data_IF_988005173259
#
_entry.id   IF_988005173259
#
_cell.length_a   1.000
_cell.length_b   1.000
_cell.length_c   1.000
_cell.angle_alpha   90.00
_cell.angle_beta   90.00
_cell.angle_gamma   90.00
#
_symmetry.space_group_name_H-M   'P 1'
#
loop_
_entity.id
_entity.type
_entity.pdbx_description
1 polymer ?
#
# COMPACT_ATOMS: atom_id res chain seq x y z
N UNK A 1 -5.05 -6.84 8.50
CA UNK A 1 -5.41 -7.03 7.57
C UNK A 1 -4.11 -7.13 7.01
N UNK A 2 -2.80 -8.06 7.14
CA UNK A 2 -1.36 -8.41 7.17
C UNK A 2 -1.07 -7.31 6.01
N UNK A 3 -0.02 -6.30 6.23
CA UNK A 3 0.54 -5.64 5.33
C UNK A 3 1.55 -6.08 3.69
N UNK A 4 1.54 -7.48 3.87
CA UNK A 4 1.72 -8.14 2.87
C UNK A 4 0.59 -8.51 1.90
N UNK A 5 -0.42 -8.87 2.19
CA UNK A 5 -1.36 -9.02 1.75
C UNK A 5 -1.98 -7.80 1.00
N UNK A 6 -2.27 -6.80 1.71
CA UNK A 6 -2.14 -5.21 1.29
C UNK A 6 -1.36 -4.83 0.22
N UNK A 7 -0.45 -5.24 0.08
CA UNK A 7 0.61 -5.04 -1.41
C UNK A 7 0.55 -5.99 -2.56
N UNK A 8 -0.05 -7.39 -2.10
CA UNK A 8 -0.27 -7.98 -3.33
C UNK A 8 -1.56 -7.62 -3.66
N UNK A 9 -2.59 -7.59 -3.16
CA UNK A 9 -4.14 -6.67 -3.93
C UNK A 9 -3.30 -5.25 -4.81
N UNK A 10 -3.04 -4.08 -4.11
CA UNK A 10 -2.79 -3.36 -4.78
C UNK A 10 -2.09 -3.50 -5.82
N UNK A 11 -1.00 -4.67 -5.76
CA UNK A 11 0.37 -4.71 -6.75
C UNK A 11 -0.76 -5.10 -8.02
N UNK A 12 -2.03 -6.25 -7.92
CA UNK A 12 -3.03 -6.78 -8.90
C UNK A 12 -3.61 -5.74 -9.18
N UNK A 13 -4.07 -4.60 -8.85
CA UNK A 13 -5.18 -3.58 -8.95
C UNK A 13 -4.31 -2.64 -10.29
N UNK A 14 -2.92 -2.99 -10.20
CA UNK A 14 -2.32 -2.08 -10.96
C UNK A 14 -1.29 -0.72 -10.44
N UNK A 15 -1.24 -1.32 -9.04
CA UNK A 15 0.08 -0.34 -8.00
C UNK A 15 1.59 -0.59 -8.09
N UNK A 16 2.55 0.36 -8.70
CA UNK A 16 3.49 -0.09 -8.65
C UNK A 16 4.03 0.46 -7.46
N UNK A 17 5.24 0.20 -6.94
CA UNK A 17 5.88 0.96 -5.66
C UNK A 17 7.34 1.46 -6.01
N UNK A 18 7.08 3.28 -6.07
CA UNK A 18 7.73 3.86 -6.46
C UNK A 18 9.16 4.33 -5.98
N UNK A 19 8.82 4.59 -4.51
CA UNK A 19 9.82 4.68 -3.62
C UNK A 19 9.29 4.00 -2.00
N UNK A 20 10.51 3.91 -1.31
CA UNK A 20 10.38 3.15 0.07
C UNK A 20 11.48 4.27 0.96
N UNK A 21 10.67 4.37 2.07
CA UNK A 21 11.56 5.30 3.24
C UNK A 21 11.02 4.41 4.67
N UNK A 22 12.22 3.22 4.76
CA UNK A 22 12.19 2.62 5.88
C UNK A 22 11.25 1.67 5.79
N UNK A 23 9.92 1.37 6.80
CA UNK A 23 8.89 0.84 6.47
C UNK A 23 7.91 1.27 5.43
N UNK A 24 8.10 2.75 5.29
CA UNK A 24 6.97 2.97 4.11
C UNK A 24 7.38 2.88 2.77
N UNK A 25 6.46 2.08 2.20
CA UNK A 25 6.40 1.86 0.55
C UNK A 25 4.96 3.03 -0.37
N UNK A 26 6.00 3.86 -0.87
CA UNK A 26 5.21 4.58 -1.95
C UNK A 26 4.57 3.72 -3.15
N UNK A 27 3.62 3.63 -3.43
CA UNK A 27 2.69 3.06 -4.38
C UNK A 27 2.32 4.08 -5.68
N UNK A 28 2.37 3.70 -6.86
CA UNK A 28 1.66 4.74 -7.71
C UNK A 28 0.68 4.07 -8.59
N UNK A 29 -0.68 4.44 -9.17
CA UNK A 29 -1.36 3.45 -10.21
C UNK A 29 -1.17 3.94 -11.93
N UNK A 30 -0.99 3.22 -12.88
CA UNK A 30 -0.61 4.06 -14.00
C UNK A 30 -1.93 5.04 -14.90
N UNK A 31 -2.82 4.64 -14.24
CA UNK A 31 -3.55 5.73 -14.68
C UNK A 31 -4.67 6.53 -13.40
N UNK A 32 -4.92 5.97 -12.36
CA UNK A 32 -4.86 7.19 -11.27
C UNK A 32 -4.05 8.12 -10.56
N UNK A 33 -4.50 8.99 -10.49
CA UNK A 33 -3.86 10.27 -9.86
C UNK A 33 -3.51 9.95 -8.57
N UNK A 34 -2.18 10.82 -7.84
CA UNK A 34 -2.20 10.41 -6.97
C UNK A 34 -1.43 9.03 -6.61
N UNK A 35 -0.66 9.11 -4.90
CA UNK A 35 0.25 8.43 -4.71
C UNK A 35 -0.59 7.04 -3.31
N UNK A 36 -0.39 6.37 -2.82
CA UNK A 36 -1.04 5.65 -1.43
C UNK A 36 0.38 5.14 -0.95
N UNK A 37 0.52 5.33 0.37
CA UNK A 37 1.37 4.93 1.06
C UNK A 37 1.16 3.92 2.10
N UNK A 38 1.61 3.01 1.88
CA UNK A 38 1.80 1.49 2.95
C UNK A 38 2.25 1.47 3.76
N UNK A 39 2.68 2.10 5.72
CA UNK A 39 3.71 1.63 6.48
C UNK A 39 3.61 0.19 6.77
N UNK A 40 4.79 0.02 7.77
CA UNK A 40 5.03 -1.25 8.81
C UNK A 40 5.50 -2.05 7.61
N UNK A 41 6.15 -3.73 8.30
CA UNK A 41 6.24 -4.33 7.52
C UNK A 41 5.32 -5.05 7.49
N UNK A 42 6.08 -6.42 6.07
CA UNK A 42 4.89 -7.20 5.91
C UNK A 42 4.34 -8.12 6.88
N UNK A 43 4.79 -8.16 7.80
CA UNK A 43 4.00 -9.35 8.53
C UNK A 43 3.16 -8.65 9.47
N UNK A 44 3.79 -7.23 10.09
CA UNK A 44 2.53 -6.34 10.60
C UNK A 44 0.92 -6.38 10.23
N UNK A 45 0.25 -6.26 11.26
CA UNK A 45 -1.31 -5.78 10.77
C UNK A 45 -1.67 -4.30 10.24
N UNK A 46 -2.24 -4.10 9.01
CA UNK A 46 -2.77 -2.65 9.15
C UNK A 46 -4.21 -2.38 10.09
N UNK A 47 -3.67 -1.03 11.01
CA UNK A 47 -5.62 -0.44 11.26
C UNK A 47 -6.47 0.01 10.50
N UNK A 48 -7.02 -0.62 10.54
CA UNK A 48 -8.38 -0.16 9.98
C UNK A 48 -8.89 0.64 9.28
N UNK A 49 -8.71 2.26 9.79
CA UNK A 49 -8.33 3.42 9.17
C UNK A 49 -7.50 3.35 7.99
N UNK A 50 -6.37 3.09 8.12
CA UNK A 50 -5.13 2.71 7.02
C UNK A 50 -5.55 2.39 6.09
N UNK A 51 -5.88 1.00 6.14
CA UNK A 51 -6.96 0.37 5.26
C UNK A 51 -7.83 0.82 4.51
N UNK A 52 -8.45 1.13 5.21
CA UNK A 52 -9.66 2.58 4.62
C UNK A 52 -9.18 3.19 3.77
N UNK A 53 -8.21 4.05 4.12
CA UNK A 53 -7.88 4.85 3.36
C UNK A 53 -6.88 4.53 2.14
N UNK A 54 -6.46 3.42 2.28
CA UNK A 54 -5.68 2.43 0.95
C UNK A 54 -6.24 2.27 0.06
N UNK A 55 -8.11 1.64 0.26
CA UNK A 55 -8.73 0.94 -0.26
C UNK A 55 -9.96 2.20 -1.15
N UNK A 56 -10.21 3.20 -0.70
CA UNK A 56 -10.64 4.51 -1.09
C UNK A 56 -10.53 4.99 -2.44
#
# INVERSE_FOLDING_TARGET
>A
MKVRTVLRILREDGWDEVARRGSHRQLKHKTRPGRVTVPGKPSDDLAPGTLNSILK
#
